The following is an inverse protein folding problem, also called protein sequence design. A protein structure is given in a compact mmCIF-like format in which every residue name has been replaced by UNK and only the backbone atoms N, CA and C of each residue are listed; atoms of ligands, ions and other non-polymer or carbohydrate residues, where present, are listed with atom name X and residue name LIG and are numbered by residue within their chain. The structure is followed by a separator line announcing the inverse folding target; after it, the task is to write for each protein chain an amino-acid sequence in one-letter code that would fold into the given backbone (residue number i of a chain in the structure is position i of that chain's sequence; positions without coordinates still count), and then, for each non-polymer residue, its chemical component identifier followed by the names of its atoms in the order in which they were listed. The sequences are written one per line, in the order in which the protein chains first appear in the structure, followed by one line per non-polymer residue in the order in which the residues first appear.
data_IF_295047951254
#
_entry.id   IF_295047951254
#
_cell.length_a   1.000
_cell.length_b   1.000
_cell.length_c   1.000
_cell.angle_alpha   90.00
_cell.angle_beta   90.00
_cell.angle_gamma   90.00
#
_symmetry.space_group_name_H-M   'P 1'
#
loop_
_entity.id
_entity.type
_entity.pdbx_description
1 polymer ?
#
# COMPACT_ATOMS: atom_id res chain seq x y z
N UNK A 1 -24.45 28.09 -7.60
CA UNK A 1 -23.78 26.77 -6.58
C UNK A 1 -25.41 26.36 -5.99
N UNK A 2 -25.84 25.67 -5.97
CA UNK A 2 -27.21 25.23 -4.68
C UNK A 2 -26.75 24.60 -3.86
N UNK A 3 -27.53 24.10 -2.80
CA UNK A 3 -27.52 23.90 -1.25
C UNK A 3 -27.20 22.25 -1.70
N UNK A 4 -27.92 21.68 -2.56
CA UNK A 4 -27.03 20.44 -2.90
C UNK A 4 -25.99 20.05 -3.57
N UNK A 5 -25.46 21.00 -4.26
CA UNK A 5 -23.96 20.54 -4.54
C UNK A 5 -23.19 21.11 -3.75
N UNK A 6 -23.13 21.78 -2.72
CA UNK A 6 -22.59 21.61 -1.52
C UNK A 6 -22.09 20.97 -1.01
N UNK A 7 -23.49 20.19 -0.26
CA UNK A 7 -23.82 18.68 0.10
C UNK A 7 -22.91 17.79 -0.17
N UNK A 8 -22.80 17.70 -1.69
CA UNK A 8 -22.07 16.61 -2.82
C UNK A 8 -20.92 16.71 -2.41
N UNK A 9 -20.13 18.32 -1.96
CA UNK A 9 -18.97 18.25 -2.13
C UNK A 9 -18.29 17.84 -1.11
N UNK A 10 -19.35 18.04 0.09
CA UNK A 10 -18.81 17.79 1.39
C UNK A 10 -18.80 16.36 1.49
N UNK A 11 -19.52 15.35 0.95
CA UNK A 11 -19.85 14.16 0.64
C UNK A 11 -18.20 13.94 -0.29
N UNK A 12 -17.92 14.53 -0.75
CA UNK A 12 -16.97 14.21 -1.45
C UNK A 12 -15.62 13.79 -0.78
N UNK A 13 -15.53 15.31 0.08
CA UNK A 13 -14.21 15.16 1.27
C UNK A 13 -13.63 13.80 2.25
N UNK A 14 -14.94 13.47 2.11
CA UNK A 14 -15.15 12.18 3.07
C UNK A 14 -15.41 10.91 2.19
N UNK A 15 -15.30 11.33 1.05
CA UNK A 15 -15.58 9.59 0.06
C UNK A 15 -13.23 9.83 -0.57
N UNK A 16 -12.91 10.86 -1.09
CA UNK A 16 -11.36 11.00 -1.67
C UNK A 16 -10.78 10.39 -0.18
N UNK A 17 -10.79 10.15 0.42
CA UNK A 17 -9.68 9.52 1.69
C UNK A 17 -9.93 7.77 1.08
N UNK A 18 -11.10 7.69 1.23
CA UNK A 18 -11.10 6.11 0.83
C UNK A 18 -10.91 5.58 -0.75
N UNK A 19 -10.90 6.42 -1.62
CA UNK A 19 -10.17 6.07 -3.36
C UNK A 19 -8.44 6.59 -3.05
N UNK A 20 -8.03 7.81 -2.53
CA UNK A 20 -7.08 7.59 -2.40
C UNK A 20 -6.04 6.72 -2.07
N UNK A 21 -6.66 6.06 -0.72
CA UNK A 21 -6.55 4.53 -0.60
C UNK A 21 -5.91 3.45 -1.25
N UNK A 22 -7.01 3.43 -2.43
CA UNK A 22 -6.97 2.79 -3.61
C UNK A 22 -5.90 3.19 -4.86
N UNK A 23 -5.52 4.28 -4.86
CA UNK A 23 -4.24 5.35 -5.73
C UNK A 23 -3.34 4.86 -5.53
N UNK A 24 -3.11 4.85 -3.79
CA UNK A 24 -1.56 4.54 -3.06
C UNK A 24 -1.49 2.94 -4.08
N UNK A 25 -1.97 2.49 -4.36
CA UNK A 25 -1.40 1.45 -5.33
C UNK A 25 -0.50 1.30 -6.37
N UNK A 26 -0.53 2.48 -6.90
CA UNK A 26 0.02 3.10 -8.59
C UNK A 26 0.83 4.03 -8.42
N UNK A 27 0.65 5.42 -7.54
CA UNK A 27 1.24 6.97 -7.94
C UNK A 27 1.83 7.61 -6.11
N UNK A 28 1.47 6.52 -5.12
CA UNK A 28 2.41 7.62 -4.58
C UNK A 28 2.15 7.07 -2.91
N UNK A 29 3.57 6.81 -2.30
CA UNK A 29 4.09 6.27 -0.99
C UNK A 29 3.37 6.80 0.08
N UNK A 30 1.80 6.93 0.04
CA UNK A 30 0.88 7.51 1.22
C UNK A 30 1.24 6.93 2.79
N UNK A 31 1.15 5.29 2.57
CA UNK A 31 1.15 4.47 3.92
C UNK A 31 2.43 4.77 4.52
N UNK A 32 3.97 4.85 4.07
CA UNK A 32 5.45 5.15 4.78
C UNK A 32 5.22 6.78 5.45
N UNK A 33 4.52 7.64 4.33
CA UNK A 33 4.06 8.94 4.89
C UNK A 33 3.41 8.96 6.05
N UNK A 34 2.02 8.51 6.16
CA UNK A 34 1.04 8.44 7.41
C UNK A 34 1.92 7.77 8.42
N UNK A 35 2.75 6.76 8.52
CA UNK A 35 3.56 6.43 9.37
C UNK A 35 4.56 7.04 9.55
N UNK A 36 5.11 7.74 8.99
CA UNK A 36 6.08 8.85 9.62
C UNK A 36 6.03 9.63 9.98
N UNK A 37 4.24 10.39 9.82
CA UNK A 37 3.49 11.66 10.45
C UNK A 37 3.28 10.58 11.49
N UNK A 38 2.55 9.69 11.92
CA UNK A 38 1.97 8.60 12.64
C UNK A 38 3.51 8.89 14.04
N UNK A 39 4.56 8.80 13.96
CA UNK A 39 5.63 8.32 15.20
C UNK A 39 5.96 10.24 15.52
N UNK A 40 6.26 11.29 14.46
CA UNK A 40 6.64 12.27 14.52
C UNK A 40 5.44 12.93 15.15
N UNK A 41 4.26 12.91 14.80
CA UNK A 41 2.79 13.12 15.86
C UNK A 41 2.84 13.18 16.98
N UNK A 42 2.90 11.80 17.39
CA UNK A 42 3.29 10.70 18.58
C UNK A 42 4.15 11.89 19.55
N UNK A 43 5.42 11.96 18.55
CA UNK A 43 6.27 12.26 19.86
C UNK A 43 6.09 14.17 19.89
N UNK A 44 5.29 14.63 18.71
CA UNK A 44 4.70 16.03 19.11
C UNK A 44 4.00 16.24 20.12
N UNK A 45 2.91 15.14 20.29
CA UNK A 45 1.90 15.33 21.10
C UNK A 45 2.14 14.68 22.35
N UNK A 46 3.13 14.19 22.60
CA UNK A 46 4.24 13.36 24.08
C UNK A 46 4.77 14.36 24.35
N UNK A 47 5.65 15.33 23.52
CA UNK A 47 5.95 16.35 24.03
C UNK A 47 4.87 17.36 24.29
N UNK A 48 4.26 17.73 23.56
CA UNK A 48 3.26 18.64 24.11
C UNK A 48 1.91 18.20 25.85
N UNK A 49 1.86 17.21 25.81
CA UNK A 49 1.38 16.48 27.02
C UNK A 49 2.47 16.86 27.83
N UNK A 50 3.74 15.94 27.35
CA UNK A 50 4.72 16.26 28.98
C UNK A 50 4.91 17.37 29.38
N UNK A 51 5.22 18.29 28.53
CA UNK A 51 5.53 19.62 28.84
C UNK A 51 4.49 20.66 29.46
N UNK A 52 3.09 20.24 28.81
CA UNK A 52 2.13 20.90 29.66
C UNK A 52 1.61 20.62 31.23
N UNK A 53 1.07 18.66 30.95
CA UNK A 53 1.02 17.89 31.94
C UNK A 53 1.55 17.22 32.70
N UNK A 54 3.02 17.45 32.47
CA UNK A 54 4.06 16.40 33.31
C UNK A 54 4.09 16.82 34.72
N UNK A 55 3.42 17.82 35.67
CA UNK A 55 3.09 18.10 37.22
C UNK A 55 1.36 17.07 37.07
N UNK A 56 1.01 16.73 36.39
CA UNK A 56 -0.41 16.44 36.64
C UNK A 56 -0.57 14.95 36.51
N UNK A 57 0.13 14.39 35.47
CA UNK A 57 0.06 12.92 34.46
C UNK A 57 1.60 12.22 35.02
N UNK A 58 1.38 11.24 35.55
CA UNK A 58 2.23 10.03 36.01
C UNK A 58 3.13 9.80 35.05
N UNK A 59 4.75 10.06 34.08
CA UNK A 59 4.59 9.41 33.07
C UNK A 59 4.72 8.08 33.18
N UNK A 60 5.75 7.63 34.11
CA UNK A 60 6.05 6.32 34.51
C UNK A 60 4.90 5.30 34.49
N UNK A 61 3.52 5.31 34.11
CA UNK A 61 2.26 4.19 33.86
C UNK A 61 2.22 3.97 32.32
N UNK A 62 2.88 2.51 32.00
CA UNK A 62 2.48 2.28 30.54
C UNK A 62 1.27 2.94 29.94
N UNK A 63 0.05 2.86 31.04
CA UNK A 63 -1.35 3.49 30.05
C UNK A 63 -1.11 4.76 29.73
N UNK A 64 -0.98 5.80 30.12
CA UNK A 64 -0.40 7.14 29.72
C UNK A 64 0.58 7.18 28.65
N UNK A 65 1.10 6.86 28.11
CA UNK A 65 2.13 6.01 26.74
C UNK A 65 1.25 5.97 25.80
N UNK A 66 0.34 4.60 25.98
CA UNK A 66 -0.72 4.04 24.94
C UNK A 66 -1.91 5.00 24.91
N UNK A 67 -2.25 5.72 25.63
CA UNK A 67 -3.22 7.06 25.58
C UNK A 67 -2.65 8.03 24.74
N UNK A 68 -1.79 8.77 25.08
CA UNK A 68 -1.14 9.07 23.96
C UNK A 68 -0.89 8.82 22.64
N UNK A 69 0.20 7.54 22.15
CA UNK A 69 -0.06 7.28 21.39
C UNK A 69 -1.95 7.19 20.44
N UNK A 70 -2.69 6.62 21.28
CA UNK A 70 -3.55 6.68 20.86
C UNK A 70 -4.55 8.21 20.41
N UNK A 71 -4.57 8.70 21.06
CA UNK A 71 -4.90 10.28 20.99
C UNK A 71 -4.18 10.87 19.65
N UNK A 72 -3.04 10.48 19.63
CA UNK A 72 -2.18 10.86 18.47
C UNK A 72 -2.58 10.64 16.97
N UNK A 73 -2.83 9.00 17.08
CA UNK A 73 -3.63 8.26 15.97
C UNK A 73 -4.50 8.68 15.44
N UNK A 74 -5.78 8.86 16.88
CA UNK A 74 -6.98 10.17 16.46
C UNK A 74 -7.10 11.64 15.94
N UNK A 75 -5.36 12.35 16.17
CA UNK A 75 -5.38 13.81 15.74
C UNK A 75 -4.90 13.38 14.29
N UNK A 76 -4.55 12.90 13.85
CA UNK A 76 -3.89 12.30 12.75
C UNK A 76 -5.24 12.11 11.55
N UNK A 77 -5.90 10.85 12.06
CA UNK A 77 -7.43 10.64 11.50
C UNK A 77 -8.10 12.07 10.93
N UNK A 78 -8.14 12.78 12.08
CA UNK A 78 -8.94 14.29 11.88
C UNK A 78 -8.35 14.92 11.29
N UNK A 79 -6.99 15.22 10.97
CA UNK A 79 -6.34 15.85 10.01
C UNK A 79 -6.27 15.44 8.68
N UNK A 80 -6.23 14.39 8.44
CA UNK A 80 -6.49 13.31 7.02
C UNK A 80 -8.14 13.72 6.52
N UNK A 81 -8.85 13.32 7.64
CA UNK A 81 -10.12 13.90 7.17
C UNK A 81 -10.76 14.73 6.79
N UNK A 82 -10.23 15.76 7.68
CA UNK A 82 -10.95 16.82 8.03
C UNK A 82 -9.57 18.36 7.71
N UNK A 83 -8.76 18.22 7.85
CA UNK A 83 -7.50 19.59 7.52
C UNK A 83 -7.48 19.44 6.78
N UNK A 84 -6.61 18.33 6.04
CA UNK A 84 -6.16 17.85 4.44
C UNK A 84 -7.03 18.14 3.58
N UNK A 85 -8.34 17.55 3.55
CA UNK A 85 -9.29 17.77 2.62
C UNK A 85 -9.77 19.64 2.54
N UNK A 86 -9.86 20.33 3.69
CA UNK A 86 -10.17 21.48 3.63
C UNK A 86 -9.20 22.44 3.26
N UNK A 87 -8.10 22.28 3.46
CA UNK A 87 -6.54 23.14 3.50
C UNK A 87 -6.70 22.97 2.00
N UNK A 88 -6.92 21.84 1.20
CA UNK A 88 -6.76 21.54 -0.40
C UNK A 88 -7.30 22.69 -0.94
N UNK A 89 -9.27 22.37 -0.27
CA UNK A 89 -10.36 22.97 -1.11
C UNK A 89 -10.02 25.05 -0.56
N UNK A 90 -9.72 25.50 0.30
CA UNK A 90 -9.09 26.73 0.73
C UNK A 90 -7.93 26.53 -0.59
N UNK A 91 -6.76 26.10 -0.35
CA UNK A 91 -5.86 26.57 -1.18
C UNK A 91 -6.41 26.39 -3.09
N UNK A 92 -7.38 25.17 -3.31
CA UNK A 92 -7.81 25.61 -4.78
C UNK A 92 -8.72 26.66 -5.05
N UNK A 93 -9.36 27.55 -4.21
CA UNK A 93 -10.30 28.62 -4.58
C UNK A 93 -9.65 29.79 -4.71
N UNK A 94 -8.12 29.52 -4.48
CA UNK A 94 -6.89 30.81 -4.00
C UNK A 94 -6.20 30.99 -5.77
N UNK A 95 -6.05 29.45 -6.15
CA UNK A 95 -5.17 29.59 -7.44
C UNK A 95 -6.18 28.74 -8.22
N UNK A 96 -7.26 28.64 -8.12
CA UNK A 96 -8.18 27.91 -9.45
C UNK A 96 -7.42 26.75 -10.75
N UNK A 97 -6.60 26.07 -9.43
CA UNK A 97 -6.32 25.14 -10.64
C UNK A 97 -6.83 23.91 -11.27
N UNK A 98 -7.95 23.32 -11.19
CA UNK A 98 -8.96 22.95 -11.56
C UNK A 98 -10.26 22.76 -10.93
N UNK A 99 -11.21 22.23 -11.64
CA UNK A 99 -12.18 21.46 -10.23
C UNK A 99 -12.26 21.09 -9.50
N UNK A 100 -12.54 21.24 -8.14
CA UNK A 100 -12.14 20.67 -7.09
C UNK A 100 -12.75 19.37 -6.99
N UNK A 101 -13.70 18.70 -7.82
CA UNK A 101 -13.82 17.27 -7.84
C UNK A 101 -12.79 16.49 -8.63
N UNK A 102 -11.93 17.09 -10.07
CA UNK A 102 -11.01 16.23 -10.70
C UNK A 102 -10.14 16.40 -10.05
N UNK A 103 -9.40 17.39 -8.94
CA UNK A 103 -8.15 17.12 -7.92
C UNK A 103 -8.03 16.17 -6.65
N UNK A 104 -9.47 15.86 -6.19
CA UNK A 104 -9.96 15.16 -5.40
C UNK A 104 -9.96 13.59 -6.08
N UNK A 105 -10.38 13.86 -7.42
CA UNK A 105 -10.09 12.61 -8.07
C UNK A 105 -8.70 12.24 -8.91
N UNK A 106 -7.52 12.85 -8.84
CA UNK A 106 -6.72 12.63 -9.37
C UNK A 106 -5.07 12.65 -8.90
N UNK A 107 -5.49 13.55 -7.55
CA UNK A 107 -4.16 14.30 -7.08
C UNK A 107 -3.85 14.20 -5.79
N UNK A 108 -5.38 13.81 -4.78
CA UNK A 108 -5.81 13.81 -3.43
C UNK A 108 -4.41 13.09 -2.48
N UNK A 109 -4.14 11.78 -3.64
CA UNK A 109 -3.09 10.63 -2.89
C UNK A 109 -1.95 11.26 -2.66
N UNK A 110 -1.04 11.83 -4.14
CA UNK A 110 -0.13 12.85 -4.11
C UNK A 110 0.18 14.29 -3.26
N UNK A 111 -1.03 14.95 -3.17
CA UNK A 111 -0.65 16.24 -2.29
C UNK A 111 -1.21 15.83 -0.91
N UNK A 112 -2.00 15.00 -0.38
CA UNK A 112 -2.47 14.37 1.22
C UNK A 112 -0.67 13.83 1.58
N UNK A 113 -0.23 12.90 0.90
CA UNK A 113 1.19 12.92 0.83
C UNK A 113 2.22 13.62 1.53
N UNK A 114 2.32 14.60 0.58
CA UNK A 114 3.05 15.93 0.56
C UNK A 114 2.77 16.83 1.84
N UNK A 115 1.06 17.07 2.22
CA UNK A 115 0.83 17.72 2.95
C UNK A 115 1.42 17.23 4.51
N UNK A 116 1.47 15.87 4.62
CA UNK A 116 1.71 14.55 5.78
C UNK A 116 3.55 15.12 5.55
N UNK A 117 4.22 14.45 5.06
CA UNK A 117 5.36 15.18 5.17
C UNK A 117 5.84 16.26 5.76
N UNK A 118 5.06 17.32 5.21
CA UNK A 118 5.16 18.67 5.93
C UNK A 118 4.78 19.44 6.56
N UNK A 119 3.79 18.51 7.00
CA UNK A 119 3.32 19.17 8.54
C UNK A 119 4.20 17.99 9.36
N UNK A 120 4.90 17.04 8.99
CA UNK A 120 5.66 15.89 9.71
C UNK A 120 6.63 16.69 10.05
N UNK A 121 7.45 17.54 9.29
CA UNK A 121 8.46 18.01 9.38
C UNK A 121 8.50 19.01 9.97
N UNK A 122 7.31 19.95 10.02
CA UNK A 122 6.63 20.72 10.92
C UNK A 122 7.33 21.16 12.27
N UNK A 123 6.29 19.46 12.51
CA UNK A 123 6.23 19.01 14.17
C UNK A 123 7.70 18.78 14.63
N UNK A 124 8.18 17.52 13.97
CA UNK A 124 9.87 17.64 14.40
C UNK A 124 10.80 19.13 14.41
N UNK A 125 10.32 19.57 13.71
CA UNK A 125 11.02 20.82 14.04
C UNK A 125 10.62 21.95 15.39
N UNK A 126 9.31 21.85 15.40
CA UNK A 126 9.04 22.72 16.36
C UNK A 126 9.25 22.06 17.95
N UNK A 127 8.72 20.76 18.03
CA UNK A 127 9.62 19.63 19.22
C UNK A 127 11.09 19.88 19.13
N UNK A 128 11.99 20.13 18.44
CA UNK A 128 13.41 20.14 18.70
C UNK A 128 13.71 21.64 19.56
N UNK A 129 13.11 22.19 18.84
CA UNK A 129 13.25 23.84 18.95
C UNK A 129 13.02 23.91 20.33
N UNK A 130 11.52 23.70 21.01
CA UNK A 130 11.03 23.67 22.38
C UNK A 130 11.70 22.70 22.88
N UNK A 131 12.29 21.75 22.56
CA UNK A 131 13.23 21.10 23.80
C UNK A 131 13.98 21.80 23.93
N UNK A 132 14.60 22.19 22.99
CA UNK A 132 16.67 23.26 23.49
C UNK A 132 16.33 23.92 24.21
N UNK A 133 14.95 24.83 24.05
CA UNK A 133 14.75 26.15 24.52
C UNK A 133 14.13 26.06 26.19
N UNK A 134 13.66 24.72 26.27
CA UNK A 134 13.24 23.50 27.69
C UNK A 134 14.53 23.61 28.23
N UNK A 135 14.87 23.08 27.65
CA UNK A 135 16.88 22.91 28.67
C UNK A 135 17.47 23.35 28.69
N UNK A 136 17.74 24.86 27.62
CA UNK A 136 18.34 26.37 28.18
C UNK A 136 17.45 26.92 29.34
N UNK A 137 16.56 26.33 30.12
CA UNK A 137 15.67 27.24 31.02
C UNK A 137 15.11 28.10 30.50
N UNK A 138 14.71 28.70 29.57
CA UNK A 138 14.48 30.26 28.71
C UNK A 138 13.26 30.43 29.34
N UNK A 139 12.23 29.46 29.17
CA UNK A 139 11.01 29.85 29.36
C UNK A 139 11.03 29.94 31.19
N UNK A 140 11.90 29.39 31.83
CA UNK A 140 11.93 29.59 33.93
C UNK A 140 12.19 30.93 33.64
N UNK A 141 13.23 30.70 33.01
CA UNK A 141 13.91 32.49 33.39
C UNK A 141 12.76 33.61 33.06
N UNK A 142 11.80 33.51 32.13
CA UNK A 142 11.14 34.55 31.19
C UNK A 142 9.61 34.21 32.14
N UNK A 143 9.49 32.94 32.66
CA UNK A 143 8.11 33.24 33.65
C UNK A 143 8.10 34.32 35.36
N UNK A 144 9.99 33.92 35.90
CA UNK A 144 10.27 34.08 36.62
C UNK A 144 11.04 35.59 36.68
N UNK A 145 11.00 36.17 35.44
CA UNK A 145 11.38 38.04 35.60
C UNK A 145 9.60 38.53 34.99
N UNK A 146 8.57 37.72 34.71
CA UNK A 146 7.11 37.74 34.40
C UNK A 146 6.37 38.12 35.79
N UNK A 147 6.56 37.08 36.44
CA UNK A 147 5.86 36.93 37.57
C UNK A 147 6.84 38.01 38.52
N UNK A 148 7.75 38.31 38.39
CA UNK A 148 8.58 39.57 39.47
C UNK A 148 7.98 40.55 39.12
N UNK A 149 7.84 41.22 37.75
CA UNK A 149 7.12 42.47 37.04
C UNK A 149 5.68 42.63 37.89
N UNK A 150 4.80 41.24 38.07
CA UNK A 150 3.35 41.62 38.24
C UNK A 150 3.54 41.58 39.87
N UNK A 151 4.27 41.07 40.25
CA UNK A 151 4.48 41.30 41.81
C UNK A 151 4.68 42.91 42.48
N UNK A 152 5.98 43.48 41.93
CA UNK A 152 5.93 44.30 42.02
C UNK A 152 4.39 45.55 41.48
N UNK A 153 3.76 45.13 40.52
CA UNK A 153 2.50 46.05 40.08
C UNK A 153 1.14 45.47 40.60
N UNK A 154 1.54 44.41 41.72
CA UNK A 154 0.32 43.64 42.33
C UNK A 154 -0.83 44.87 43.29
N UNK A 155 -0.26 45.97 43.79
CA UNK A 155 -1.44 47.20 43.81
C UNK A 155 -2.42 47.38 43.02
N UNK A 156 -2.08 47.45 41.34
CA UNK A 156 -2.41 48.20 40.43
C UNK A 156 -3.14 46.81 39.49
N UNK A 157 -3.00 45.64 40.03
CA UNK A 157 -3.67 44.44 39.37
C UNK A 157 -5.35 44.51 39.93
N UNK A 158 -5.58 43.70 38.14
CA UNK A 158 -7.19 43.56 38.38
C UNK A 158 -8.03 42.44 39.42
N UNK A 159 -8.59 42.66 40.22
CA UNK A 159 -9.30 41.40 40.93
C UNK A 159 -9.27 39.97 40.50
N UNK A 160 -9.13 39.73 39.49
CA UNK A 160 -9.19 38.06 38.63
C UNK A 160 -7.66 38.21 38.75
N UNK A 161 -7.05 38.64 38.75
CA UNK A 161 -5.38 37.98 38.67
C UNK A 161 -5.18 38.02 39.98
N UNK A 162 -5.31 39.29 41.46
CA UNK A 162 -4.94 38.73 42.46
C UNK A 162 -5.49 37.65 43.20
N UNK A 163 -6.98 37.18 42.68
CA UNK A 163 -7.55 35.76 42.88
C UNK A 163 -6.74 34.50 42.63
N UNK A 164 -6.16 34.63 41.00
CA UNK A 164 -5.51 33.43 40.51
C UNK A 164 -4.12 33.51 41.10
N UNK A 165 -3.19 34.41 41.60
CA UNK A 165 -2.49 34.40 42.76
C UNK A 165 -2.54 33.58 44.34
N UNK A 166 -3.85 34.42 44.54
CA UNK A 166 -3.90 33.39 45.89
C UNK A 166 -4.45 32.15 45.31
N UNK A 167 -4.99 31.58 44.26
CA UNK A 167 -5.56 30.36 44.31
C UNK A 167 -4.15 29.61 43.70
N UNK A 168 -3.44 30.17 43.82
CA UNK A 168 -1.72 29.84 43.25
C UNK A 168 -1.63 29.00 41.61
N UNK A 169 -2.45 29.56 41.02
CA UNK A 169 -2.71 29.49 39.27
C UNK A 169 -1.23 30.19 39.28
N UNK A 170 -0.44 31.34 39.11
CA UNK A 170 -0.07 32.00 38.74
C UNK A 170 1.80 31.45 39.28
N UNK A 171 2.15 30.21 39.08
CA UNK A 171 3.24 29.48 39.57
C UNK A 171 4.45 29.62 38.27
N UNK A 172 5.55 29.90 38.84
CA UNK A 172 6.75 30.00 37.75
C UNK A 172 6.55 28.63 36.63
N UNK A 173 6.80 27.38 36.67
CA UNK A 173 6.49 26.29 36.30
C UNK A 173 5.00 26.29 35.49
N UNK A 174 4.52 27.18 36.08
CA UNK A 174 3.16 26.40 35.13
C UNK A 174 3.18 27.68 34.34
N UNK A 175 3.56 28.82 34.27
CA UNK A 175 3.25 29.95 33.48
C UNK A 175 5.03 29.66 32.30
N UNK A 176 5.76 28.81 33.01
CA UNK A 176 6.74 28.39 31.93
C UNK A 176 6.77 27.41 31.06
N UNK A 177 5.62 26.21 31.57
CA UNK A 177 4.83 24.97 30.93
C UNK A 177 3.47 25.89 29.48
N UNK A 178 3.57 26.85 30.05
CA UNK A 178 2.52 27.57 29.18
C UNK A 178 3.22 28.77 28.19
N UNK A 179 4.01 28.96 28.47
CA UNK A 179 4.65 29.38 27.24
C UNK A 179 5.76 28.52 26.67
N UNK A 180 5.81 27.50 26.55
CA UNK A 180 6.85 26.35 26.26
C UNK A 180 5.78 26.07 25.09
N UNK A 181 4.24 25.67 25.62
CA UNK A 181 3.04 25.24 24.68
C UNK A 181 2.92 26.32 23.74
N UNK A 182 2.83 27.75 24.25
CA UNK A 182 2.58 29.03 23.22
C UNK A 182 3.88 29.07 22.45
N UNK A 183 4.81 28.72 22.73
CA UNK A 183 6.12 28.52 21.22
C UNK A 183 6.27 27.30 20.48
N UNK A 184 5.96 25.94 21.25
CA UNK A 184 5.61 25.07 20.41
C UNK A 184 4.40 24.88 19.46
N UNK A 185 3.39 25.75 19.54
CA UNK A 185 2.17 25.75 18.29
C UNK A 185 2.73 27.13 17.98
N UNK A 186 3.27 28.22 18.19
CA UNK A 186 3.73 29.03 17.38
C UNK A 186 4.84 28.64 16.00
N UNK A 187 5.96 28.03 16.38
CA UNK A 187 6.81 27.06 15.39
C UNK A 187 6.00 26.44 14.63
N UNK A 188 5.16 25.50 14.84
CA UNK A 188 4.47 24.82 14.38
C UNK A 188 3.50 25.64 13.34
N UNK A 189 2.81 26.72 13.78
CA UNK A 189 1.88 27.39 12.38
C UNK A 189 2.97 27.69 11.84
N UNK A 190 4.31 28.75 11.65
CA UNK A 190 5.38 28.95 10.83
C UNK A 190 6.01 28.21 9.82
N UNK A 191 6.05 26.76 10.47
CA UNK A 191 6.56 25.88 9.22
C UNK A 191 5.57 25.37 8.62
N UNK A 192 4.00 24.99 9.34
CA UNK A 192 3.04 24.73 8.24
C UNK A 192 2.90 26.04 7.54
N UNK A 193 3.16 27.10 7.36
CA UNK A 193 2.27 27.88 6.17
C UNK A 193 3.72 27.65 5.38
N UNK A 194 4.83 28.03 5.35
CA UNK A 194 6.09 27.46 4.49
C UNK A 194 5.96 26.39 4.06
N UNK A 195 5.25 24.79 4.36
CA UNK A 195 4.90 23.85 4.13
C UNK A 195 3.68 24.17 2.73
N UNK A 196 2.43 24.48 3.37
CA UNK A 196 1.28 25.24 2.53
C UNK A 196 1.84 26.00 1.40
N UNK A 197 2.72 26.71 1.79
CA UNK A 197 3.28 27.74 0.31
C UNK A 197 4.01 26.81 -0.40
N UNK A 198 4.73 25.94 0.05
CA UNK A 198 5.64 24.96 -0.75
C UNK A 198 4.65 23.84 -1.55
N UNK A 199 4.01 23.63 -0.70
CA UNK A 199 3.16 22.38 -2.06
C UNK A 199 2.51 23.08 -2.90
N UNK A 200 1.84 24.06 -2.32
CA UNK A 200 0.63 24.42 -3.30
C UNK A 200 1.31 25.93 -3.99
N UNK A 201 2.38 26.58 -3.89
CA UNK A 201 2.28 27.79 -4.44
C UNK A 201 1.97 28.61 -4.53
N UNK A 202 1.38 28.65 -2.99
CA UNK A 202 0.65 30.40 -2.59
C UNK A 202 1.81 31.56 -2.05
N UNK A 203 1.07 32.38 -2.08
CA UNK A 203 1.43 33.74 -1.78
C UNK A 203 1.67 33.71 0.44
N UNK A 204 2.08 34.12 1.06
CA UNK A 204 2.58 34.24 2.48
C UNK A 204 1.45 34.68 2.94
N UNK A 205 0.06 35.54 2.22
CA UNK A 205 -1.05 35.79 3.03
C UNK A 205 -1.90 34.75 2.68
N UNK A 206 -2.14 34.74 2.24
CA UNK A 206 -3.00 33.00 1.44
C UNK A 206 -2.62 31.47 2.01
N UNK A 207 -1.22 31.27 2.42
CA UNK A 207 -1.17 30.26 3.09
C UNK A 207 -1.06 30.44 4.85
N UNK A 208 -1.33 32.02 5.31
CA UNK A 208 -1.84 32.41 6.37
C UNK A 208 -3.17 32.04 6.46
N UNK A 209 -4.14 32.64 5.77
CA UNK A 209 -5.17 32.25 6.30
C UNK A 209 -5.77 30.86 5.44
N UNK A 210 -5.33 30.24 4.86
CA UNK A 210 -5.87 29.21 4.92
C UNK A 210 -5.45 27.94 6.36
N UNK A 211 -3.95 28.53 6.63
CA UNK A 211 -3.52 27.63 7.97
C UNK A 211 -4.74 28.23 9.11
N UNK A 212 -5.04 29.27 9.44
CA UNK A 212 -5.89 29.83 10.25
C UNK A 212 -7.65 28.82 10.38
N UNK A 213 -7.97 29.24 8.76
CA UNK A 213 -9.03 29.27 9.02
C UNK A 213 -9.43 27.27 8.87
N UNK A 214 -8.25 26.61 8.29
CA UNK A 214 -8.57 25.13 8.63
C UNK A 214 -7.86 24.86 9.99
N UNK A 215 -7.34 25.42 11.04
CA UNK A 215 -6.90 25.43 12.35
C UNK A 215 -8.10 25.42 12.81
N UNK A 216 -9.05 27.22 12.67
CA UNK A 216 -10.27 27.20 13.35
C UNK A 216 -11.23 26.16 13.26
N UNK A 217 -11.60 25.43 12.25
CA UNK A 217 -11.63 24.40 12.01
C UNK A 217 -11.89 22.99 12.74
N UNK A 218 -10.13 22.98 12.97
CA UNK A 218 -9.71 21.98 14.04
C UNK A 218 -10.69 21.82 15.39
N UNK A 219 -10.79 23.65 15.90
CA UNK A 219 -11.14 23.76 16.89
C UNK A 219 -12.68 23.22 17.86
N UNK A 220 -13.24 23.02 16.90
CA UNK A 220 -14.51 21.82 17.31
C UNK A 220 -14.24 20.34 17.10
N UNK A 221 -13.62 20.02 15.94
CA UNK A 221 -13.42 18.69 15.99
C UNK A 221 -12.18 18.01 16.51
N UNK A 222 -11.10 18.60 18.11
CA UNK A 222 -10.85 17.83 18.38
C UNK A 222 -11.62 17.23 19.61
N UNK A 223 -12.53 17.77 19.94
CA UNK A 223 -13.79 16.26 20.77
C UNK A 223 -13.70 15.35 19.87
N UNK A 224 -13.42 15.24 18.40
CA UNK A 224 -13.55 13.35 18.17
C UNK A 224 -11.93 12.90 18.11
N UNK A 225 -10.86 13.71 18.25
CA UNK A 225 -9.84 13.05 18.77
C UNK A 225 -9.69 11.73 19.76
N UNK A 226 -10.43 12.14 21.05
CA UNK A 226 -10.64 11.12 22.14
C UNK A 226 -11.31 9.98 21.41
N UNK A 227 -12.78 10.18 20.65
CA UNK A 227 -13.51 8.99 19.92
C UNK A 227 -12.95 8.17 19.21
N UNK A 228 -12.20 8.81 17.82
CA UNK A 228 -11.19 8.01 17.10
C UNK A 228 -10.00 7.37 17.09
N UNK A 229 -9.53 8.07 18.35
CA UNK A 229 -8.31 7.49 18.97
C UNK A 229 -9.12 5.74 20.04
N UNK A 230 -10.23 6.14 20.43
CA UNK A 230 -11.11 4.79 20.94
C UNK A 230 -11.30 3.74 20.23
N UNK A 231 -11.44 4.35 18.95
CA UNK A 231 -12.35 3.61 17.98
C UNK A 231 -10.48 2.63 17.22
N UNK A 232 -9.43 3.83 17.58
CA UNK A 232 -8.37 2.78 16.68
C UNK A 232 -7.63 1.81 17.91
N UNK A 233 -7.84 2.18 18.98
CA UNK A 233 -7.96 1.19 20.10
C UNK A 233 -8.74 -0.34 20.15
N UNK A 234 -9.79 -0.37 19.23
CA UNK A 234 -10.23 -1.21 18.90
C UNK A 234 -9.64 -2.63 18.48
N UNK A 235 -9.66 -3.85 18.99
CA UNK A 235 -9.00 -5.08 18.75
C UNK A 235 -9.00 -5.32 17.14
N UNK A 236 -10.68 -5.29 17.08
CA UNK A 236 -11.36 -5.62 16.08
C UNK A 236 -10.47 -4.92 14.87
N UNK A 237 -10.40 -3.62 14.83
CA UNK A 237 -10.39 -2.33 14.02
C UNK A 237 -8.47 -2.66 13.73
N UNK A 238 -7.57 -3.27 14.65
CA UNK A 238 -6.66 -3.20 14.45
C UNK A 238 -6.14 -4.58 14.03
N UNK A 239 -6.87 -5.29 13.74
CA UNK A 239 -6.35 -6.41 13.25
C UNK A 239 -7.06 -6.51 11.94
N UNK A 240 -7.90 -5.86 11.83
CA UNK A 240 -8.57 -5.34 10.23
C UNK A 240 -7.34 -4.74 9.77
N UNK A 241 -6.67 -3.63 10.19
CA UNK A 241 -5.87 -2.64 9.60
C UNK A 241 -4.39 -3.48 9.44
N UNK A 242 -4.27 -4.06 10.37
CA UNK A 242 -3.40 -5.25 10.12
C UNK A 242 -3.49 -6.19 9.01
N UNK A 243 -4.47 -6.48 8.75
CA UNK A 243 -4.61 -7.25 7.40
C UNK A 243 -4.41 -6.85 5.97
N UNK A 244 -5.07 -5.22 6.16
CA UNK A 244 -5.06 -4.50 4.98
C UNK A 244 -3.09 -4.04 4.83
N UNK A 245 -3.18 -3.45 5.71
CA UNK A 245 -1.45 -3.23 5.84
C UNK A 245 -0.36 -4.18 5.53
N UNK A 246 -0.75 -5.68 6.04
CA UNK A 246 0.50 -6.64 5.93
C UNK A 246 -0.33 -6.87 4.20
N UNK A 247 -1.29 -6.65 3.59
CA UNK A 247 -1.25 -6.85 2.19
C UNK A 247 -0.07 -5.68 0.98
N UNK A 248 -0.34 -4.52 2.38
CA UNK A 248 0.14 -3.37 1.44
C UNK A 248 1.65 -3.23 1.67
N UNK A 249 1.98 -4.23 2.93
CA UNK A 249 4.03 -4.27 2.98
C UNK A 249 4.45 -5.43 2.20
N UNK A 250 3.61 -6.37 2.44
CA UNK A 250 3.69 -7.28 0.82
C UNK A 250 4.24 -7.15 -0.35
N UNK A 251 3.09 -6.28 -0.80
CA UNK A 251 3.37 -5.95 -2.01
C UNK A 251 4.49 -4.58 -2.22
N UNK A 252 5.03 -3.46 -1.48
CA UNK A 252 5.85 -2.74 -1.59
C UNK A 252 7.14 -3.58 -1.39
N UNK A 253 7.27 -4.67 -0.48
CA UNK A 253 8.30 -5.33 -0.75
C UNK A 253 8.95 -5.71 -1.36
N UNK A 254 8.10 -6.61 -2.51
CA UNK A 254 7.72 -7.71 -3.74
C UNK A 254 8.50 -6.85 -4.89
N UNK A 255 7.65 -5.27 -4.97
CA UNK A 255 7.94 -4.27 -5.68
C UNK A 255 9.67 -3.46 -5.78
N UNK A 256 10.15 -3.22 -4.44
CA UNK A 256 11.02 -3.39 -4.10
C UNK A 256 12.08 -4.09 -4.21
N UNK A 257 12.37 -5.41 -4.03
CA UNK A 257 12.85 -6.76 -4.41
C UNK A 257 12.99 -6.60 -6.19
N UNK A 258 11.49 -6.74 -6.58
CA UNK A 258 11.71 -6.70 -8.33
C UNK A 258 12.54 -5.47 -8.97
N UNK A 259 12.64 -4.37 -8.17
CA UNK A 259 13.90 -3.22 -8.83
C UNK A 259 15.08 -4.00 -8.46
N UNK A 260 15.73 -4.22 -7.31
CA UNK A 260 17.27 -4.42 -6.61
C UNK A 260 17.36 -5.76 -8.06
N UNK A 261 16.54 -6.32 -7.58
CA UNK A 261 16.58 -8.21 -8.84
C UNK A 261 16.73 -6.93 -10.07
N UNK A 262 15.96 -6.37 -11.05
CA UNK A 262 15.92 -6.04 -11.78
C UNK A 262 17.41 -5.24 -12.19
N UNK A 263 17.93 -4.55 -11.01
CA UNK A 263 19.16 -4.11 -11.66
C UNK A 263 20.29 -4.39 -11.25
N UNK A 264 20.36 -5.53 -10.58
CA UNK A 264 21.47 -6.26 -10.43
C UNK A 264 21.75 -7.47 -11.61
N UNK A 265 20.67 -7.79 -12.61
CA UNK A 265 20.65 -8.63 -13.46
C UNK A 265 21.00 -8.21 -14.86
N UNK A 266 20.18 -6.54 -14.61
CA UNK A 266 21.23 -5.89 -15.65
C UNK A 266 21.97 -5.41 -15.96
N UNK A 267 22.49 -5.15 -14.60
CA UNK A 267 24.45 -5.16 -14.27
C UNK A 267 25.28 -6.11 -14.45
N UNK A 268 25.02 -7.53 -14.05
CA UNK A 268 25.45 -8.50 -14.75
C UNK A 268 24.88 -8.35 -16.26
N UNK A 269 24.11 -8.82 -16.68
CA UNK A 269 23.71 -8.28 -18.30
C UNK A 269 24.76 -7.66 -19.23
N UNK A 270 25.16 -5.96 -18.51
CA UNK A 270 25.72 -5.09 -19.03
C UNK A 270 27.47 -5.60 -18.66
N UNK A 271 27.38 -6.08 -17.63
CA UNK A 271 29.21 -6.35 -17.55
C UNK A 271 29.67 -7.59 -17.97
N UNK A 272 28.66 -8.51 -17.98
CA UNK A 272 28.78 -9.89 -19.10
C UNK A 272 27.67 -10.19 -19.81
N UNK A 273 27.97 -9.36 -21.42
CA UNK A 273 27.06 -9.67 -21.66
C UNK A 273 26.22 -11.14 -22.59
N UNK A 274 27.46 -12.06 -21.86
CA UNK A 274 26.95 -13.60 -22.75
C UNK A 274 26.48 -14.56 -21.16
N UNK A 275 26.49 -13.44 -20.00
CA UNK A 275 25.03 -14.13 -18.66
C UNK A 275 24.10 -14.66 -19.43
N UNK A 276 23.53 -15.84 -19.55
CA UNK A 276 22.21 -16.33 -19.99
C UNK A 276 21.24 -16.38 -18.77
N UNK A 277 21.80 -16.78 -17.92
CA UNK A 277 21.13 -16.63 -16.28
C UNK A 277 20.71 -15.36 -16.37
N UNK A 278 21.16 -14.36 -16.63
CA UNK A 278 20.95 -13.03 -16.13
C UNK A 278 20.17 -12.65 -17.50
N UNK A 279 20.19 -12.79 -18.38
CA UNK A 279 18.76 -12.62 -19.73
C UNK A 279 17.57 -13.15 -19.43
N UNK A 280 17.42 -14.49 -18.72
CA UNK A 280 16.43 -15.20 -18.10
C UNK A 280 15.94 -14.73 -16.97
N UNK A 281 16.44 -13.97 -15.98
CA UNK A 281 16.29 -13.59 -14.60
C UNK A 281 15.36 -12.22 -14.79
N UNK A 282 16.13 -11.51 -16.20
CA UNK A 282 15.40 -10.21 -16.75
C UNK A 282 13.95 -10.44 -17.29
N UNK A 283 13.98 -11.69 -17.95
CA UNK A 283 13.00 -11.98 -18.68
C UNK A 283 11.31 -12.50 -17.45
N UNK A 284 12.28 -12.85 -16.92
CA UNK A 284 10.70 -13.22 -15.49
C UNK A 284 10.19 -12.09 -15.02
N UNK A 285 11.17 -10.95 -14.96
CA UNK A 285 10.77 -10.00 -14.31
C UNK A 285 10.09 -8.85 -15.07
N UNK A 286 10.58 -9.46 -16.63
CA UNK A 286 9.36 -8.28 -17.49
C UNK A 286 8.34 -9.04 -17.14
N UNK A 287 8.38 -10.57 -17.92
CA UNK A 287 6.93 -11.46 -17.24
C UNK A 287 6.06 -11.01 -16.30
N UNK A 288 6.63 -10.80 -15.39
CA UNK A 288 5.81 -10.24 -13.77
C UNK A 288 5.21 -9.01 -14.00
N UNK A 289 5.90 -8.17 -14.79
CA UNK A 289 5.31 -6.87 -14.95
C UNK A 289 4.27 -6.85 -16.19
N UNK A 290 3.97 -7.54 -16.31
CA UNK A 290 3.01 -8.07 -18.13
C UNK A 290 3.69 -7.67 -19.48
N UNK A 291 4.45 -6.96 -19.17
CA UNK A 291 5.61 -7.02 -20.29
C UNK A 291 6.28 -8.10 -21.51
N UNK A 292 5.16 -8.67 -21.83
CA UNK A 292 5.07 -10.08 -22.73
C UNK A 292 6.44 -10.49 -23.74
N UNK A 293 6.24 -9.12 -24.43
CA UNK A 293 7.53 -9.14 -25.62
C UNK A 293 8.81 -8.56 -25.14
N UNK A 294 8.74 -7.71 -24.62
CA UNK A 294 10.38 -7.88 -23.61
C UNK A 294 10.86 -8.98 -22.87
N UNK A 295 9.90 -9.39 -21.84
CA UNK A 295 10.49 -10.99 -21.81
C UNK A 295 10.68 -12.26 -22.86
N UNK A 296 10.27 -12.12 -23.82
CA UNK A 296 10.48 -12.53 -24.88
C UNK A 296 11.86 -12.61 -25.39
N UNK A 297 12.50 -11.28 -25.73
CA UNK A 297 13.61 -11.13 -26.51
C UNK A 297 14.13 -11.48 -25.35
N UNK A 298 14.07 -11.39 -23.74
CA UNK A 298 15.33 -12.14 -23.23
C UNK A 298 15.54 -13.17 -22.74
N UNK A 299 14.29 -13.68 -23.13
CA UNK A 299 14.53 -15.35 -23.02
C UNK A 299 15.07 -15.63 -24.08
N UNK A 300 14.93 -15.13 -25.25
CA UNK A 300 15.34 -15.73 -26.63
C UNK A 300 16.85 -15.24 -26.46
N UNK A 301 17.67 -14.12 -25.72
CA UNK A 301 18.87 -13.78 -25.49
C UNK A 301 19.24 -15.21 -24.85
N UNK A 302 18.63 -15.49 -23.73
CA UNK A 302 19.10 -16.67 -22.95
C UNK A 302 19.71 -17.91 -23.56
N UNK A 303 18.51 -18.12 -24.50
CA UNK A 303 18.97 -19.34 -25.48
C UNK A 303 20.14 -19.31 -26.24
N UNK A 304 20.39 -18.32 -26.97
CA UNK A 304 20.91 -17.59 -28.29
C UNK A 304 22.26 -17.68 -27.23
N UNK A 305 22.55 -17.68 -26.03
CA UNK A 305 23.95 -17.54 -24.72
C UNK A 305 23.99 -19.02 -25.16
N UNK A 306 23.24 -19.67 -24.19
CA UNK A 306 23.27 -21.02 -23.80
C UNK A 306 22.32 -21.78 -23.96
N UNK A 307 22.30 -22.48 -24.88
CA UNK A 307 21.29 -23.36 -25.33
C UNK A 307 20.43 -24.08 -24.60
N UNK A 308 21.72 -24.95 -23.48
CA UNK A 308 20.84 -25.47 -22.21
C UNK A 308 20.33 -24.68 -21.08
N UNK A 309 19.63 -23.58 -21.31
CA UNK A 309 18.80 -23.23 -20.49
C UNK A 309 17.44 -23.42 -20.54
N UNK A 310 17.50 -24.95 -20.47
CA UNK A 310 15.84 -25.36 -20.04
C UNK A 310 14.79 -24.36 -19.48
N UNK A 311 14.76 -23.65 -18.75
CA UNK A 311 13.90 -22.76 -18.06
C UNK A 311 13.86 -21.76 -18.88
N UNK A 312 14.68 -21.45 -19.87
CA UNK A 312 13.79 -19.87 -20.81
C UNK A 312 13.27 -21.15 -21.69
N UNK A 313 13.44 -22.12 -22.48
CA UNK A 313 12.92 -22.68 -23.02
C UNK A 313 11.42 -23.49 -22.59
N UNK A 314 11.28 -22.98 -21.85
CA UNK A 314 10.02 -23.30 -20.98
C UNK A 314 9.03 -22.23 -20.71
N UNK A 315 9.79 -21.30 -20.76
CA UNK A 315 8.83 -19.73 -20.65
C UNK A 315 8.58 -18.74 -21.80
N UNK A 316 9.57 -19.42 -23.03
CA UNK A 316 9.14 -18.94 -24.48
C UNK A 316 7.76 -20.02 -24.80
N UNK A 317 8.17 -21.23 -24.61
CA UNK A 317 7.26 -22.00 -25.19
C UNK A 317 5.68 -21.95 -24.20
N UNK A 318 5.40 -21.28 -22.80
CA UNK A 318 4.43 -20.43 -22.65
C UNK A 318 3.70 -19.44 -23.41
N UNK A 319 4.84 -18.22 -23.03
CA UNK A 319 4.69 -16.81 -23.99
C UNK A 319 4.03 -17.67 -25.58
N UNK A 320 4.35 -18.34 -25.97
CA UNK A 320 3.91 -18.60 -27.57
C UNK A 320 2.92 -19.27 -27.11
N UNK A 321 2.91 -20.41 -26.71
CA UNK A 321 0.97 -20.71 -26.40
C UNK A 321 -0.08 -19.81 -25.86
N UNK A 322 0.29 -18.77 -25.64
CA UNK A 322 -0.26 -17.28 -24.92
C UNK A 322 -0.68 -17.02 -25.92
N UNK A 323 -0.03 -16.19 -27.51
CA UNK A 323 0.07 -15.79 -28.20
C UNK A 323 -0.54 -16.94 -29.21
N UNK A 324 -1.25 -17.40 -29.42
CA UNK A 324 -1.65 -18.56 -30.27
C UNK A 324 -0.34 -19.23 -31.08
N UNK A 325 0.88 -18.87 -31.09
CA UNK A 325 1.98 -19.39 -31.96
C UNK A 325 2.42 -21.05 -31.55
N UNK A 326 1.42 -21.94 -32.12
CA UNK A 326 1.38 -23.07 -31.15
C UNK A 326 2.55 -23.42 -32.46
N UNK A 327 3.10 -23.67 -32.80
CA UNK A 327 3.74 -24.59 -33.83
C UNK A 327 5.13 -24.37 -32.68
N UNK A 328 5.46 -23.00 -32.51
CA UNK A 328 6.89 -22.47 -31.65
C UNK A 328 6.57 -22.45 -30.35
N UNK A 329 5.43 -22.61 -29.86
CA UNK A 329 5.34 -23.42 -28.21
C UNK A 329 5.84 -24.84 -28.33
N UNK A 330 5.49 -25.62 -29.50
CA UNK A 330 5.14 -27.22 -29.40
C UNK A 330 7.17 -27.34 -29.72
N UNK A 331 7.37 -26.52 -30.63
CA UNK A 331 9.04 -27.05 -30.77
C UNK A 331 9.98 -26.23 -29.37
N UNK A 332 9.45 -25.23 -28.54
CA UNK A 332 10.31 -24.95 -27.23
C UNK A 332 10.03 -25.87 -26.18
N UNK A 333 8.79 -26.47 -26.30
CA UNK A 333 8.14 -27.68 -25.01
C UNK A 333 8.93 -29.17 -25.40
N UNK A 334 9.13 -29.03 -27.01
CA UNK A 334 10.04 -30.32 -27.19
C UNK A 334 11.46 -30.34 -26.35
N UNK A 335 12.15 -29.12 -26.63
CA UNK A 335 13.03 -28.71 -25.96
C UNK A 335 14.00 -29.23 -24.65
N UNK A 336 12.30 -28.87 -24.56
CA UNK A 336 12.92 -29.31 -22.57
C UNK A 336 12.62 -30.33 -22.13
N UNK A 337 11.12 -30.86 -23.24
CA UNK A 337 11.52 -32.50 -22.72
C UNK A 337 12.78 -33.53 -22.96
N UNK A 338 13.48 -32.64 -23.97
CA UNK A 338 14.43 -33.95 -24.71
C UNK A 338 15.79 -33.94 -24.17
N UNK A 339 15.88 -32.58 -22.89
CA UNK A 339 17.42 -32.23 -22.56
C UNK A 339 17.38 -32.84 -20.95
N UNK A 340 15.59 -32.83 -20.31
CA UNK A 340 15.79 -32.98 -18.67
C UNK A 340 14.63 -34.37 -18.98
N UNK A 341 15.82 -35.52 -18.19
CA UNK A 341 14.93 -36.46 -17.70
C UNK A 341 14.28 -36.90 -16.51
N UNK A 342 14.85 -35.28 -15.13
CA UNK A 342 14.33 -35.60 -14.46
C UNK A 342 12.76 -36.00 -13.92
N UNK A 343 12.73 -36.39 -12.84
CA UNK A 343 11.22 -36.46 -12.14
C UNK A 343 10.69 -35.16 -12.22
N UNK A 344 11.16 -34.03 -12.56
CA UNK A 344 10.46 -32.78 -11.67
C UNK A 344 9.95 -32.35 -13.33
N UNK A 345 10.03 -32.60 -14.43
CA UNK A 345 9.82 -32.00 -15.66
C UNK A 345 8.17 -33.07 -16.37
N UNK A 346 7.68 -33.90 -15.32
CA UNK A 346 6.78 -34.63 -15.51
C UNK A 346 5.47 -33.93 -16.28
N UNK A 347 4.87 -32.95 -15.60
CA UNK A 347 4.20 -31.67 -15.69
C UNK A 347 4.02 -30.71 -17.40
N UNK A 348 5.22 -30.88 -17.66
CA UNK A 348 5.64 -30.14 -19.02
C UNK A 348 4.45 -31.26 -20.06
N UNK A 349 4.82 -32.24 -20.24
CA UNK A 349 3.96 -33.22 -20.99
C UNK A 349 2.25 -32.93 -21.24
N UNK A 350 1.88 -32.53 -20.32
CA UNK A 350 0.39 -31.82 -20.54
C UNK A 350 0.58 -30.54 -20.16
N UNK A 351 1.37 -29.74 -20.23
CA UNK A 351 1.32 -28.56 -21.40
C UNK A 351 1.70 -28.76 -22.33
N UNK A 352 2.56 -29.79 -22.95
CA UNK A 352 2.66 -30.44 -24.53
C UNK A 352 1.08 -30.88 -24.99
N UNK A 353 0.69 -31.31 -24.36
CA UNK A 353 -0.87 -32.03 -24.64
C UNK A 353 -1.72 -31.21 -24.77
N UNK A 354 -1.59 -29.73 -24.01
CA UNK A 354 -2.82 -28.84 -23.58
C UNK A 354 -1.92 -28.02 -25.72
N UNK A 355 -0.85 -27.68 -25.87
CA UNK A 355 -0.69 -27.06 -26.71
C UNK A 355 -0.92 -28.25 -28.10
N UNK A 356 -0.96 -29.30 -28.30
CA UNK A 356 -1.54 -29.40 -28.92
C UNK A 356 -2.76 -29.91 -29.56
N UNK A 357 -3.78 -29.96 -28.46
CA UNK A 357 -5.23 -29.49 -28.56
C UNK A 357 -5.61 -28.48 -28.78
N UNK A 358 -4.84 -26.98 -28.62
CA UNK A 358 -4.94 -26.31 -29.02
C UNK A 358 -4.78 -25.85 -30.30
N UNK A 359 -3.84 -26.16 -31.06
CA UNK A 359 -3.34 -26.40 -32.26
C UNK A 359 -3.97 -27.50 -33.12
N UNK A 360 -4.89 -28.04 -32.78
CA UNK A 360 -6.19 -28.93 -33.24
C UNK A 360 -5.29 -30.11 -33.94
N UNK A 361 -3.83 -30.57 -33.20
CA UNK A 361 -2.99 -31.94 -33.46
C UNK A 361 -3.50 -32.99 -32.41
N UNK A 362 -4.47 -33.60 -32.81
CA UNK A 362 -5.16 -34.79 -31.77
C UNK A 362 -4.65 -35.56 -31.21
N UNK A 363 -3.78 -36.10 -32.32
CA UNK A 363 -3.06 -37.38 -32.20
C UNK A 363 -1.62 -37.08 -31.39
N UNK A 364 -0.68 -36.05 -31.88
CA UNK A 364 0.32 -35.53 -30.80
C UNK A 364 -0.19 -35.67 -29.21
N UNK A 365 -1.06 -34.65 -29.03
CA UNK A 365 -1.76 -34.39 -27.57
C UNK A 365 -2.29 -35.58 -27.15
N UNK A 366 -2.89 -36.53 -28.04
CA UNK A 366 -3.22 -38.24 -27.44
C UNK A 366 -1.70 -39.35 -26.48
N UNK A 367 -0.86 -38.73 -27.59
CA UNK A 367 0.84 -39.30 -26.87
C UNK A 367 1.24 -38.71 -26.38
N UNK A 368 1.32 -37.26 -25.89
CA UNK A 368 1.84 -36.58 -25.03
C UNK A 368 1.07 -36.81 -23.46
N UNK A 369 -0.09 -36.45 -23.91
CA UNK A 369 -1.23 -36.80 -22.11
C UNK A 369 -0.76 -38.70 -22.22
N UNK A 370 -0.62 -39.37 -23.15
CA UNK A 370 -0.38 -40.55 -22.47
C UNK A 370 0.88 -40.36 -21.61
N UNK A 371 2.00 -40.18 -21.81
CA UNK A 371 3.38 -40.30 -21.64
C UNK A 371 3.10 -39.71 -19.81
N UNK A 372 1.97 -38.74 -19.85
CA UNK A 372 1.90 -38.04 -18.59
C UNK A 372 1.50 -38.87 -17.64
N UNK A 373 0.09 -39.35 -17.96
CA UNK A 373 -0.81 -40.17 -17.32
C UNK A 373 -0.25 -41.60 -17.00
N UNK A 374 0.53 -42.03 -17.54
CA UNK A 374 1.07 -42.99 -17.33
C UNK A 374 1.82 -43.03 -15.63
N UNK A 375 2.32 -41.96 -15.52
CA UNK A 375 3.40 -41.83 -13.85
C UNK A 375 2.12 -40.88 -13.39
N UNK A 376 0.95 -39.68 -13.83
CA UNK A 376 0.19 -39.56 -12.77
C UNK A 376 -1.57 -40.04 -13.56
N UNK A 377 -1.66 -41.43 -13.09
CA UNK A 377 -2.82 -42.08 -14.03
C UNK A 377 -4.46 -40.53 -13.16
N UNK A 378 -4.59 -40.40 -12.09
CA UNK A 378 -5.82 -39.78 -11.41
C UNK A 378 -5.70 -38.23 -11.68
N UNK A 379 -4.71 -37.42 -12.93
CA UNK A 379 -5.18 -35.80 -12.69
C UNK A 379 -5.75 -35.64 -13.52
N UNK A 380 -6.43 -34.69 -12.37
CA UNK A 380 -7.88 -34.27 -13.60
C UNK A 380 -7.38 -33.32 -14.72
N UNK A 381 -6.87 -32.79 -14.82
CA UNK A 381 -6.94 -31.78 -15.75
C UNK A 381 -5.81 -32.69 -17.20
N UNK A 382 -4.94 -33.59 -17.09
CA UNK A 382 -4.63 -34.38 -17.91
C UNK A 382 -5.73 -35.51 -18.48
N UNK A 383 -6.80 -35.82 -17.48
CA UNK A 383 -7.57 -36.88 -17.87
C UNK A 383 -8.62 -35.99 -19.10
N UNK A 384 -8.81 -34.83 -18.26
CA UNK A 384 -10.09 -33.73 -19.17
C UNK A 384 -9.28 -33.31 -20.81
N UNK A 385 -7.97 -33.01 -20.30
CA UNK A 385 -7.28 -33.04 -22.25
C UNK A 385 -7.18 -34.21 -22.72
N UNK A 386 -7.22 -35.30 -22.17
CA UNK A 386 -7.58 -36.64 -23.04
C UNK A 386 -8.32 -36.73 -23.81
N UNK A 387 -9.89 -36.78 -22.78
CA UNK A 387 -10.82 -36.79 -23.31
C UNK A 387 -11.13 -35.41 -24.86
N UNK A 388 -10.66 -34.52 -24.24
CA UNK A 388 -10.80 -33.64 -25.63
C UNK A 388 -9.82 -33.88 -26.88
N UNK A 389 -9.02 -34.43 -26.58
CA UNK A 389 -8.06 -35.50 -27.48
C UNK A 389 -9.23 -36.46 -28.40
N UNK A 390 -9.43 -37.54 -27.56
CA UNK A 390 -10.26 -38.55 -28.29
C UNK A 390 -11.45 -37.49 -28.96
N UNK A 391 -12.06 -36.92 -28.46
CA UNK A 391 -13.07 -35.94 -28.80
C UNK A 391 -12.72 -35.87 -30.40
N UNK A 392 -11.87 -34.93 -30.40
CA UNK A 392 -11.09 -34.47 -31.72
C UNK A 392 -10.66 -35.43 -32.30
N UNK A 393 -10.50 -36.11 -32.16
CA UNK A 393 -10.20 -37.75 -33.02
C UNK A 393 -11.50 -38.33 -33.65
N UNK A 394 -12.48 -37.70 -32.92
CA UNK A 394 -13.84 -38.81 -33.31
C UNK A 394 -13.88 -40.04 -32.45
N UNK A 395 -13.53 -40.24 -31.64
CA UNK A 395 -13.33 -41.00 -30.81
C UNK A 395 -14.30 -41.24 -29.14
N UNK A 396 -15.67 -41.02 -30.34
CA UNK A 396 -16.52 -40.72 -28.82
C UNK A 396 -16.70 -41.12 -27.31
N UNK A 397 -16.61 -42.89 -27.58
CA UNK A 397 -16.36 -43.66 -26.40
C UNK A 397 -15.55 -43.86 -25.23
N UNK A 398 -14.05 -43.45 -25.71
CA UNK A 398 -12.99 -43.46 -25.24
C UNK A 398 -13.04 -41.64 -24.66
N UNK A 399 -13.44 -41.09 -25.25
CA UNK A 399 -13.28 -39.14 -24.66
C UNK A 399 -14.79 -39.73 -23.83
N UNK A 400 -15.48 -39.82 -23.71
CA UNK A 400 -16.42 -39.88 -22.37
C UNK A 400 -16.00 -40.69 -21.45
N UNK A 401 -15.26 -41.98 -21.86
CA UNK A 401 -14.34 -42.97 -20.60
C UNK A 401 -13.63 -41.75 -19.96
N UNK A 402 -12.78 -41.07 -20.73
CA UNK A 402 -11.94 -40.23 -19.93
C UNK A 402 -12.44 -39.31 -19.30
N UNK A 403 -13.69 -38.79 -19.68
CA UNK A 403 -14.16 -37.59 -19.28
C UNK A 403 -14.91 -38.00 -17.71
N UNK A 404 -15.44 -39.36 -17.51
CA UNK A 404 -15.78 -40.28 -16.43
C UNK A 404 -14.50 -40.48 -15.79
N UNK A 405 -13.42 -40.54 -16.32
CA UNK A 405 -12.43 -40.82 -15.34
C UNK A 405 -11.78 -39.30 -15.14
N UNK A 406 -11.73 -38.54 -15.16
CA UNK A 406 -11.61 -36.98 -14.62
C UNK A 406 -12.42 -36.65 -13.90
N UNK A 407 -13.88 -37.07 -13.68
CA UNK A 407 -15.16 -37.17 -13.21
C UNK A 407 -14.98 -37.59 -11.27
N UNK A 408 -14.04 -38.84 -11.61
CA UNK A 408 -14.05 -39.56 -10.98
C UNK A 408 -12.80 -38.96 -9.94
N UNK A 409 -11.28 -38.81 -10.43
CA UNK A 409 -10.39 -38.02 -10.41
C UNK A 409 -10.72 -37.22 -9.28
N UNK A 410 -11.88 -35.94 -9.55
CA UNK A 410 -12.13 -34.76 -8.76
C UNK A 410 -12.55 -35.22 -7.67
N UNK A 411 -13.42 -36.59 -7.88
CA UNK A 411 -14.29 -36.65 -6.39
C UNK A 411 -13.88 -37.62 -4.98
N UNK A 412 -12.43 -38.58 -6.11
CA UNK A 412 -11.98 -39.48 -4.87
C UNK A 412 -10.42 -37.99 -4.34
N UNK A 413 -10.20 -37.35 -5.00
CA UNK A 413 -9.12 -36.48 -4.40
C UNK A 413 -9.62 -35.94 -3.23
N UNK A 414 -8.25 -35.49 -2.63
CA UNK A 414 -8.36 -34.88 -1.00
C UNK A 414 -9.34 -33.75 -0.66
N UNK A 415 -10.40 -33.32 -0.30
CA UNK A 415 -11.08 -32.21 -0.03
C UNK A 415 -9.95 -30.50 -0.17
N UNK A 416 -8.94 -30.62 0.19
CA UNK A 416 -8.24 -29.22 -0.68
C UNK A 416 -8.00 -29.11 -1.61
N UNK A 417 -7.66 -30.09 -2.33
CA UNK A 417 -7.42 -30.48 -4.12
C UNK A 417 -8.81 -29.47 -4.75
N UNK A 418 -9.96 -30.34 -4.45
CA UNK A 418 -11.21 -30.09 -4.98
C UNK A 418 -11.41 -28.70 -5.27
N UNK A 419 -11.53 -28.09 -4.68
CA UNK A 419 -11.38 -26.28 -5.20
C UNK A 419 -10.80 -25.78 -6.20
N UNK A 420 -9.63 -26.39 -6.36
CA UNK A 420 -8.35 -26.06 -7.71
C UNK A 420 -9.29 -26.87 -8.46
N UNK A 421 -9.69 -28.37 -8.95
CA UNK A 421 -9.77 -28.83 -9.61
C UNK A 421 -11.57 -29.32 -10.05
N UNK A 422 -12.25 -28.52 -9.23
CA UNK A 422 -13.97 -28.37 -9.54
C UNK A 422 -13.94 -27.62 -11.08
N UNK A 423 -13.01 -26.59 -11.61
CA UNK A 423 -13.16 -26.53 -12.70
C UNK A 423 -13.13 -27.64 -14.20
N UNK A 424 -12.44 -28.82 -13.52
CA UNK A 424 -12.43 -29.58 -14.82
C UNK A 424 -13.45 -30.32 -14.74
N UNK A 425 -14.14 -30.99 -13.26
CA UNK A 425 -15.42 -31.91 -12.72
C UNK A 425 -16.55 -30.97 -13.89
N UNK A 426 -16.34 -29.53 -13.64
CA UNK A 426 -17.89 -29.18 -14.82
C UNK A 426 -17.81 -29.37 -15.77
N UNK A 427 -16.71 -28.82 -16.36
CA UNK A 427 -16.64 -29.26 -17.89
C UNK A 427 -16.50 -30.18 -18.38
N UNK A 428 -16.15 -31.19 -17.85
CA UNK A 428 -16.33 -32.80 -18.19
C UNK A 428 -17.89 -33.15 -17.82
N UNK A 429 -18.38 -32.46 -16.98
CA UNK A 429 -20.03 -33.49 -16.98
C UNK A 429 -20.66 -32.67 -17.71
N UNK A 430 -20.22 -31.19 -18.14
CA UNK A 430 -21.26 -30.76 -19.30
C UNK A 430 -20.84 -31.21 -20.83
N UNK A 431 -19.71 -31.58 -20.78
CA UNK A 431 -19.21 -32.79 -22.13
C UNK A 431 -19.88 -33.79 -22.26
N UNK A 432 -19.89 -34.67 -21.29
CA UNK A 432 -20.93 -35.99 -21.55
C UNK A 432 -21.97 -35.50 -21.40
N UNK A 433 -22.95 -34.81 -20.68
CA UNK A 433 -24.53 -34.08 -20.87
C UNK A 433 -24.67 -33.55 -22.58
N UNK A 434 -23.78 -33.35 -23.23
CA UNK A 434 -24.01 -32.66 -24.54
C UNK A 434 -23.86 -33.43 -25.56
N UNK A 435 -23.16 -34.94 -25.17
CA UNK A 435 -22.56 -36.14 -26.07
C UNK A 435 -23.89 -37.05 -25.95
N UNK A 436 -24.79 -36.97 -24.95
CA UNK A 436 -25.93 -37.48 -24.77
C UNK A 436 -27.22 -37.09 -25.72
#
# INVERSE_FOLDING_TARGET
MTVREWFRLLLMIFYAPGRGLREVHDKAPLAPAALVALIAHAVFFFCLTWLYLGYLINPRRPSTIFLVILQSAGSLVVIALIFCPLALFLSNIFERRASFRLLLQQEYAALAAAMFYALTASSLIATVLTIVATLTHVFQTLADSMLGTLLEQRGQLPPEVLKAMEEGLLRPELLAAGLSVMFLIGIFGVWAIFALRTVFRLSWLRSVIVVLISGTVLFPAYKLIPILGTLLASPFLLIMVFLLLRGYFAEVTRTHRARESFKQNLEAATLNPADASAHYNLGLIHQQRGEMEAARERFERAIQIDDDEIDAHYQLGRIARAQKRFADAVRHFEQVVSRDTAHSQHEIWREVGATYIAAGQFEDARDALERFLEQRPSDPEALYLMGRAHAGLGHQREAASSMQACIEAVKTAPAYKYRADKRWLNEAQQFIKSSQ
#
